data_IF_427736860239
#
_entry.id   IF_427736860239
#
_cell.length_a   1.000
_cell.length_b   1.000
_cell.length_c   1.000
_cell.angle_alpha   90.00
_cell.angle_beta   90.00
_cell.angle_gamma   90.00
#
_symmetry.space_group_name_H-M   'P 1'
#
loop_
_entity.id
_entity.type
_entity.pdbx_description
1 polymer ?
#
# COMPACT_ATOMS: atom_id res chain seq x y z
N UNK A 1 -12.22 -15.00 26.14
CA UNK A 1 -11.96 -13.78 25.62
C UNK A 1 -12.13 -13.30 24.45
N UNK A 2 -11.90 -11.90 24.26
CA UNK A 2 -12.46 -10.89 23.29
C UNK A 2 -11.22 -11.51 22.37
N UNK A 3 -11.35 -11.29 21.19
CA UNK A 3 -9.98 -11.76 20.31
C UNK A 3 -9.37 -10.48 20.25
N UNK A 4 -7.52 -10.08 20.13
CA UNK A 4 -7.11 -9.13 20.45
C UNK A 4 -7.19 -8.19 19.25
N UNK A 5 -6.87 -6.84 19.54
CA UNK A 5 -6.88 -6.43 18.09
C UNK A 5 -5.57 -5.84 17.47
N UNK A 6 -5.60 -5.84 16.52
CA UNK A 6 -4.01 -5.38 15.91
C UNK A 6 -3.82 -4.15 16.57
N UNK A 7 -2.50 -4.08 17.22
CA UNK A 7 -1.97 -3.20 17.41
C UNK A 7 -1.62 -1.86 16.93
N UNK A 8 -2.06 -0.60 17.48
CA UNK A 8 -1.77 0.26 16.21
C UNK A 8 -0.68 0.72 15.56
N UNK A 9 0.96 0.07 15.98
CA UNK A 9 2.07 0.12 15.60
C UNK A 9 2.26 -1.06 14.35
N UNK A 10 1.30 -1.76 14.63
CA UNK A 10 1.61 -2.92 13.37
C UNK A 10 0.59 -2.36 12.26
N UNK A 11 -0.20 -1.83 12.58
CA UNK A 11 -1.16 -0.76 11.26
C UNK A 11 -0.28 -0.29 10.81
N UNK A 12 0.89 0.49 11.08
CA UNK A 12 1.19 1.82 10.76
C UNK A 12 2.48 0.75 10.29
N UNK A 13 3.13 0.15 10.82
CA UNK A 13 4.66 -0.54 10.17
C UNK A 13 3.16 -1.51 8.82
N UNK A 14 2.08 -1.58 8.71
CA UNK A 14 1.72 -2.51 7.63
C UNK A 14 1.61 -1.48 6.44
N UNK A 15 0.46 0.16 6.89
CA UNK A 15 0.68 1.11 5.98
C UNK A 15 2.24 1.78 5.12
N UNK A 16 3.49 1.49 6.50
CA UNK A 16 4.43 1.89 5.87
C UNK A 16 4.96 1.00 4.58
N UNK A 17 5.06 -0.65 4.82
CA UNK A 17 5.29 -1.03 4.79
C UNK A 17 5.08 -1.15 2.73
N UNK A 18 3.48 -0.77 2.60
CA UNK A 18 2.87 -0.50 1.42
C UNK A 18 3.60 0.19 0.68
N UNK A 19 3.29 1.76 1.29
CA UNK A 19 3.91 3.07 0.95
C UNK A 19 5.49 2.60 0.46
N UNK A 20 6.49 1.86 1.12
CA UNK A 20 7.71 1.75 1.11
C UNK A 20 7.85 1.35 -0.53
N UNK A 21 6.76 -0.18 -0.46
CA UNK A 21 6.87 -0.97 -1.72
C UNK A 21 6.34 -0.13 -2.78
N UNK A 22 5.46 0.67 -3.06
CA UNK A 22 4.94 1.38 -3.89
C UNK A 22 6.20 2.36 -4.67
N UNK A 23 6.57 2.95 -3.59
CA UNK A 23 7.62 4.57 -3.35
C UNK A 23 8.74 4.01 -4.26
N UNK A 24 9.44 2.77 -3.66
CA UNK A 24 10.70 1.55 -4.28
C UNK A 24 10.20 1.36 -5.88
N UNK A 25 8.97 0.80 -6.09
CA UNK A 25 8.62 0.51 -7.34
C UNK A 25 8.55 1.59 -8.37
N UNK A 26 8.44 2.94 -8.12
CA UNK A 26 8.79 3.95 -9.03
C UNK A 26 7.44 4.21 -9.86
N UNK A 27 7.59 4.20 -11.20
CA UNK A 27 6.78 4.08 -11.84
C UNK A 27 5.99 2.56 -12.57
N UNK A 28 6.70 1.91 -12.24
CA UNK A 28 6.49 0.47 -12.55
C UNK A 28 5.51 0.44 -12.13
N UNK A 29 5.36 0.56 -10.43
CA UNK A 29 4.04 0.03 -9.69
C UNK A 29 4.11 -1.30 -9.32
N UNK A 30 3.41 -1.27 -8.47
CA UNK A 30 2.72 -3.41 -7.86
C UNK A 30 1.81 -3.72 -8.33
N UNK A 31 1.60 -4.96 -8.11
CA UNK A 31 -0.04 -5.46 -8.41
C UNK A 31 -0.16 -6.09 -7.12
N UNK A 32 -1.34 -6.71 -6.80
CA UNK A 32 -1.30 -7.21 -5.69
C UNK A 32 -0.62 -8.28 -5.29
N UNK A 33 0.11 -9.43 -6.16
CA UNK A 33 1.07 -10.19 -5.71
C UNK A 33 2.25 -9.79 -5.69
N UNK A 34 2.35 -8.73 -6.09
CA UNK A 34 3.94 -8.06 -5.98
C UNK A 34 3.69 -7.34 -4.09
N UNK A 35 2.62 -6.85 -3.86
CA UNK A 35 2.46 -6.28 -2.48
C UNK A 35 2.33 -7.52 -1.55
N UNK A 36 1.66 -8.20 -1.93
CA UNK A 36 1.78 -9.11 -0.89
C UNK A 36 3.18 -9.77 -0.89
N UNK A 37 3.64 -10.28 -1.64
CA UNK A 37 5.33 -10.81 -1.25
C UNK A 37 6.39 -9.67 -0.71
N UNK A 38 6.11 -8.29 -1.04
CA UNK A 38 7.27 -7.60 -0.58
C UNK A 38 6.54 -7.28 0.78
N UNK A 39 5.57 -7.54 1.18
CA UNK A 39 4.71 -7.10 2.80
C UNK A 39 4.66 -8.42 3.69
N UNK A 40 4.20 -9.35 3.16
CA UNK A 40 3.74 -10.26 4.25
C UNK A 40 2.61 -10.48 4.21
N UNK A 41 1.68 -9.39 4.03
CA UNK A 41 0.36 -9.23 4.34
C UNK A 41 -0.66 -9.60 3.42
N UNK A 42 -1.95 -9.81 3.56
CA UNK A 42 -3.07 -10.63 3.16
C UNK A 42 -3.63 -9.74 2.24
N UNK A 43 -4.23 -10.16 1.04
CA UNK A 43 -4.88 -9.49 0.13
C UNK A 43 -5.72 -8.31 0.65
N UNK A 44 -6.49 -8.72 1.76
CA UNK A 44 -7.74 -7.99 2.61
C UNK A 44 -6.91 -6.53 3.24
N UNK A 45 -5.93 -7.16 3.86
CA UNK A 45 -5.56 -6.25 4.57
C UNK A 45 -4.85 -5.34 4.12
N UNK A 46 -4.20 -5.58 2.64
CA UNK A 46 -3.43 -4.92 1.64
C UNK A 46 -4.27 -3.38 0.97
N UNK A 47 -5.60 -4.12 0.55
CA UNK A 47 -6.88 -3.69 0.16
C UNK A 47 -6.98 -2.26 1.33
N UNK A 48 -7.17 -2.74 2.26
CA UNK A 48 -7.93 -2.07 3.21
C UNK A 48 -6.81 -0.63 3.49
N UNK A 49 -5.13 -0.98 3.36
CA UNK A 49 -4.37 0.00 4.15
C UNK A 49 -4.55 0.52 2.72
N UNK A 50 -4.52 0.27 1.51
CA UNK A 50 -4.26 1.41 -0.05
C UNK A 50 -5.26 2.39 -0.08
N UNK A 51 -6.36 2.13 1.04
CA UNK A 51 -7.98 2.75 1.13
C UNK A 51 -7.17 3.99 2.04
N UNK A 52 -6.80 3.41 2.82
CA UNK A 52 -5.94 4.27 4.19
C UNK A 52 -5.06 5.46 3.89
N UNK A 53 -3.95 4.59 3.12
CA UNK A 53 -3.26 5.58 2.35
C UNK A 53 -3.55 6.80 1.44
N UNK A 54 -4.47 6.49 0.57
CA UNK A 54 -5.19 7.45 -0.03
C UNK A 54 -5.94 8.46 1.03
N UNK A 55 -6.71 7.63 2.03
CA UNK A 55 -7.37 9.04 3.04
C UNK A 55 -6.51 9.49 3.64
N UNK A 56 -5.59 8.92 4.00
CA UNK A 56 -4.16 9.89 5.11
C UNK A 56 -3.64 11.16 3.92
N UNK A 57 -3.85 11.01 2.40
CA UNK A 57 -3.36 12.03 1.82
C UNK A 57 -2.20 11.51 0.58
N UNK A 58 -2.17 10.32 0.69
CA UNK A 58 -1.03 9.44 -0.05
C UNK A 58 -1.78 9.88 -1.67
N UNK A 59 -1.01 9.96 -2.65
CA UNK A 59 -1.45 10.20 -4.03
C UNK A 59 -1.01 8.80 -4.93
N UNK A 60 -2.15 7.95 -4.81
CA UNK A 60 -1.84 6.47 -5.46
C UNK A 60 -2.93 6.57 -6.39
N UNK A 61 -2.46 5.80 -7.59
CA UNK A 61 -3.46 5.60 -8.39
C UNK A 61 -3.02 4.05 -8.31
N UNK A 62 -4.02 3.55 -9.54
CA UNK A 62 -4.14 2.35 -10.12
C UNK A 62 -4.68 1.84 -11.61
N UNK A 63 -4.12 1.13 -12.88
CA UNK A 63 -4.68 1.27 -13.60
C UNK A 63 -5.62 -0.21 -13.32
N UNK A 64 -6.63 -0.44 -14.02
CA UNK A 64 -7.73 -1.50 -13.93
C UNK A 64 -7.18 -2.69 -14.56
N UNK A 65 -7.62 -3.56 -14.08
CA UNK A 65 -6.71 -4.96 -14.89
C UNK A 65 -7.65 -5.55 -16.40
N UNK A 66 -6.94 -5.70 -16.93
CA UNK A 66 -7.02 -6.00 -18.30
C UNK A 66 -7.03 -6.90 -19.30
N UNK A 67 -7.44 -8.02 -19.74
CA UNK A 67 -7.21 -8.91 -20.68
C UNK A 67 -6.15 -9.69 -19.20
N UNK A 68 -5.16 -10.21 -19.79
CA UNK A 68 -3.85 -10.67 -18.94
C UNK A 68 -3.21 -9.33 -17.72
N UNK A 69 -3.40 -8.64 -18.05
CA UNK A 69 -3.16 -7.61 -17.64
C UNK A 69 -3.48 -7.13 -15.96
N UNK A 70 -2.95 -7.87 -15.16
CA UNK A 70 -3.69 -7.65 -13.58
C UNK A 70 -3.35 -5.94 -13.06
N UNK A 71 -4.42 -5.47 -12.30
CA UNK A 71 -4.65 -4.14 -12.00
C UNK A 71 -3.02 -3.78 -11.11
N UNK A 72 -2.63 -2.46 -11.39
CA UNK A 72 -1.72 -1.92 -10.66
C UNK A 72 -1.58 -0.82 -10.20
N UNK A 73 -1.21 -0.61 -8.61
CA UNK A 73 -1.26 0.14 -7.97
C UNK A 73 -0.08 0.99 -8.05
N UNK A 74 0.44 2.56 -8.32
CA UNK A 74 2.12 3.18 -8.43
C UNK A 74 1.38 4.19 -7.16
N UNK A 75 2.54 4.95 -6.34
CA UNK A 75 2.57 6.11 -6.15
C UNK A 75 3.23 6.92 -7.23
N UNK A 76 2.00 8.00 -7.59
CA UNK A 76 1.79 8.84 -8.25
C UNK A 76 2.72 10.25 -7.98
N UNK A 77 2.63 10.87 -6.55
CA UNK A 77 2.96 12.34 -6.29
C UNK A 77 3.02 11.87 -4.28
N UNK A 78 2.68 12.94 -3.65
CA UNK A 78 2.85 12.87 -2.29
C UNK A 78 2.40 11.73 -1.56
N UNK A 79 3.33 11.33 -0.25
CA UNK A 79 3.06 10.33 0.75
C UNK A 79 3.10 10.83 1.47
N UNK A 80 2.68 10.51 2.62
CA UNK A 80 2.35 11.16 4.28
C UNK A 80 3.28 10.06 5.16
N UNK A 81 4.35 9.30 4.45
CA UNK A 81 5.46 9.28 4.99
C UNK A 81 6.71 9.51 4.39
N UNK A 82 6.60 9.89 3.08
CA UNK A 82 7.91 10.38 2.40
C UNK A 82 8.32 11.96 2.50
N UNK A 83 9.21 12.77 2.60
CA UNK A 83 9.62 13.94 2.53
C UNK A 83 9.31 14.54 3.57
N UNK A 84 9.26 13.55 4.83
CA UNK A 84 8.92 14.33 6.21
C UNK A 84 10.30 15.30 6.57
N UNK A 85 10.80 15.37 5.90
CA UNK A 85 11.81 16.41 5.62
C UNK A 85 11.02 17.75 5.65
N UNK A 86 11.03 17.36 6.20
CA UNK A 86 11.89 18.32 5.89
C UNK A 86 11.61 19.24 5.75
#
# INVERSE_FOLDING_TARGET
MPKPRTPLSETVSGLRRIEVTLRTAGSDGCTMTDLTAATGLVRRTIDRNLRALIDLGCEITHDDATGSTPRTWRLTGRSVFAGGGR
#
